data_IF_638134661705
#
_entry.id   IF_638134661705
#
_cell.length_a   1.000
_cell.length_b   1.000
_cell.length_c   1.000
_cell.angle_alpha   90.00
_cell.angle_beta   90.00
_cell.angle_gamma   90.00
#
_symmetry.space_group_name_H-M   'P 1'
#
loop_
_entity.id
_entity.type
_entity.pdbx_description
1 polymer ?
#
# COMPACT_ATOMS: atom_id res chain seq x y z
N UNK A 1 -25.20 -0.87 -33.62
CA UNK A 1 -24.33 0.41 -33.38
C UNK A 1 -24.84 0.97 -32.09
N UNK A 2 -26.09 1.10 -31.93
CA UNK A 2 -27.04 1.77 -30.57
C UNK A 2 -26.49 1.39 -29.62
N UNK A 3 -25.98 -0.65 -29.97
CA UNK A 3 -25.95 -0.62 -28.35
C UNK A 3 -24.01 -0.33 -27.73
N UNK A 4 -23.42 -0.14 -29.15
CA UNK A 4 -22.08 1.09 -28.93
C UNK A 4 -21.69 1.82 -27.93
N UNK A 5 -23.10 2.72 -28.57
CA UNK A 5 -22.82 4.55 -28.00
C UNK A 5 -23.87 4.15 -26.64
N UNK A 6 -24.43 3.00 -25.82
CA UNK A 6 -24.71 2.93 -24.71
C UNK A 6 -23.27 2.29 -23.50
N UNK A 7 -22.45 1.92 -24.20
CA UNK A 7 -21.43 1.60 -23.37
C UNK A 7 -20.62 2.91 -22.81
N UNK A 8 -20.36 2.83 -21.83
CA UNK A 8 -19.43 4.07 -21.23
C UNK A 8 -18.09 4.47 -21.81
N UNK A 9 -17.15 4.44 -20.47
CA UNK A 9 -15.95 4.42 -21.16
C UNK A 9 -15.23 3.33 -21.75
N UNK A 10 -14.28 3.89 -22.53
CA UNK A 10 -13.08 2.84 -22.96
C UNK A 10 -11.86 3.07 -23.26
N UNK A 11 -11.38 2.03 -22.73
CA UNK A 11 -9.67 2.12 -23.15
C UNK A 11 -9.14 0.72 -23.95
N UNK A 12 -8.04 1.33 -24.45
CA UNK A 12 -6.87 0.55 -25.37
C UNK A 12 -5.77 0.43 -25.15
N UNK A 13 -5.41 -0.51 -24.81
CA UNK A 13 -3.96 -1.15 -23.52
C UNK A 13 -3.05 -1.37 -24.77
N UNK A 14 -2.11 -0.52 -24.96
CA UNK A 14 -0.85 -1.46 -25.71
C UNK A 14 0.65 -1.22 -24.90
N UNK A 15 0.95 -2.73 -24.42
CA UNK A 15 1.72 -2.87 -24.08
C UNK A 15 2.99 -3.09 -25.06
N UNK A 16 4.19 -2.46 -24.84
CA UNK A 16 5.55 -2.27 -25.90
C UNK A 16 6.97 -2.64 -24.95
N UNK A 17 7.68 -2.79 -25.92
CA UNK A 17 9.47 -3.24 -25.06
C UNK A 17 10.40 -2.30 -26.10
N UNK A 18 10.97 -1.52 -25.96
CA UNK A 18 11.74 -1.04 -27.10
C UNK A 18 11.30 -0.48 -28.15
N UNK A 19 9.89 0.25 -28.26
CA UNK A 19 9.04 0.60 -29.55
C UNK A 19 8.05 -0.57 -29.82
N UNK A 20 7.96 -2.09 -29.89
CA UNK A 20 7.67 -2.82 -30.27
C UNK A 20 6.30 -2.90 -29.66
N UNK A 21 5.06 -3.23 -30.34
CA UNK A 21 4.17 -3.68 -29.85
C UNK A 21 4.27 -4.94 -29.29
N UNK A 22 4.13 -5.98 -27.94
CA UNK A 22 3.82 -7.09 -27.76
C UNK A 22 2.86 -7.65 -27.07
N UNK A 23 1.87 -6.53 -26.68
CA UNK A 23 -0.07 -6.96 -26.52
C UNK A 23 -0.66 -5.61 -26.84
N UNK A 24 -2.27 -6.37 -26.47
CA UNK A 24 -2.82 -5.32 -26.86
C UNK A 24 -3.90 -5.91 -26.36
N UNK A 25 -4.84 -5.15 -25.27
CA UNK A 25 -5.85 -5.18 -24.94
C UNK A 25 -7.29 -4.24 -24.89
N UNK A 26 -8.23 -4.35 -25.60
CA UNK A 26 -9.66 -3.26 -25.34
C UNK A 26 -10.50 -4.18 -24.29
N UNK A 27 -10.73 -2.89 -23.60
CA UNK A 27 -12.05 -3.07 -22.21
C UNK A 27 -13.01 -1.61 -22.43
N UNK A 28 -14.29 -2.11 -21.67
CA UNK A 28 -14.97 -0.88 -22.15
C UNK A 28 -15.76 -1.35 -20.62
N UNK A 29 -16.19 0.03 -20.28
CA UNK A 29 -16.98 0.20 -19.04
C UNK A 29 -18.91 0.23 -19.15
N UNK A 30 -19.51 -0.81 -18.49
CA UNK A 30 -21.33 -0.57 -18.53
C UNK A 30 -20.94 1.17 -18.06
N UNK A 31 -22.22 1.49 -18.38
CA UNK A 31 -23.28 2.79 -17.92
C UNK A 31 -23.74 1.98 -17.07
N UNK A 32 -24.14 2.24 -15.93
CA UNK A 32 -24.48 2.17 -14.38
C UNK A 32 -24.23 2.76 -13.05
N UNK A 33 -25.39 2.24 -12.30
CA UNK A 33 -24.52 2.85 -10.73
C UNK A 33 -23.37 1.45 -10.11
N UNK A 34 -23.54 0.32 -10.68
CA UNK A 34 -22.50 -0.91 -10.65
C UNK A 34 -22.21 -0.80 -11.88
N UNK A 35 -20.43 -0.67 -12.13
CA UNK A 35 -19.85 -0.61 -13.53
C UNK A 35 -18.72 -1.61 -13.60
N UNK A 36 -19.62 -2.34 -14.44
CA UNK A 36 -18.85 -3.91 -14.90
C UNK A 36 -17.79 -3.18 -15.94
N UNK A 37 -16.31 -3.96 -15.12
CA UNK A 37 -15.42 -3.56 -16.58
C UNK A 37 -15.29 -4.94 -17.74
N UNK A 38 -15.96 -4.75 -19.08
CA UNK A 38 -15.22 -5.83 -20.00
C UNK A 38 -14.12 -5.47 -20.62
N UNK A 39 -13.47 -6.55 -20.65
CA UNK A 39 -12.33 -7.26 -21.41
C UNK A 39 -12.66 -7.96 -22.88
N UNK A 40 -12.48 -7.53 -23.84
CA UNK A 40 -13.01 -7.73 -24.82
C UNK A 40 -12.48 -8.21 -25.95
N UNK A 41 -10.95 -7.64 -26.04
CA UNK A 41 -9.91 -8.46 -26.93
C UNK A 41 -8.64 -8.20 -25.78
N UNK A 42 -7.86 -9.42 -25.68
CA UNK A 42 -6.68 -9.67 -24.95
C UNK A 42 -5.52 -10.46 -25.81
N UNK A 43 -4.52 -9.98 -26.05
CA UNK A 43 -3.39 -11.08 -26.59
C UNK A 43 -2.36 -10.29 -26.34
N UNK A 44 -1.51 -11.47 -26.18
CA UNK A 44 0.18 -11.29 -25.93
C UNK A 44 0.57 -12.08 -27.44
N UNK A 45 1.84 -11.22 -28.22
CA UNK A 45 2.23 -11.56 -29.61
C UNK A 45 3.10 -13.32 -28.68
N UNK A 46 2.88 -14.45 -29.56
CA UNK A 46 3.13 -15.78 -29.24
C UNK A 46 4.47 -15.99 -29.15
N UNK A 47 5.65 -15.00 -29.56
CA UNK A 47 6.95 -14.98 -29.38
C UNK A 47 7.28 -14.81 -27.43
N UNK A 48 6.30 -13.89 -27.18
CA UNK A 48 6.45 -12.90 -25.31
C UNK A 48 5.51 -13.82 -24.80
N UNK A 49 4.92 -15.08 -25.19
CA UNK A 49 4.03 -15.77 -24.14
C UNK A 49 4.97 -16.11 -23.13
N UNK A 50 4.06 -16.54 -21.68
CA UNK A 50 4.55 -17.16 -20.52
C UNK A 50 5.53 -16.71 -20.16
N UNK A 51 6.00 -15.43 -20.09
CA UNK A 51 6.92 -14.38 -19.73
C UNK A 51 6.41 -13.40 -18.55
N UNK A 52 4.67 -13.85 -17.93
CA UNK A 52 4.44 -13.16 -17.49
C UNK A 52 3.46 -11.57 -18.35
N UNK A 53 4.16 -11.38 -18.98
CA UNK A 53 3.86 -10.00 -19.82
C UNK A 53 2.35 -10.11 -19.67
N UNK A 54 1.32 -11.13 -19.92
CA UNK A 54 -0.32 -11.55 -20.13
C UNK A 54 -0.70 -10.70 -18.43
N UNK A 55 -0.19 -11.15 -17.39
CA UNK A 55 -0.31 -10.81 -15.98
C UNK A 55 -0.29 -9.25 -15.85
N UNK A 56 1.01 -8.53 -16.48
CA UNK A 56 1.45 -7.67 -16.57
C UNK A 56 -0.20 -6.44 -17.11
N UNK A 57 -0.25 -6.79 -18.45
CA UNK A 57 -1.15 -6.18 -18.95
C UNK A 57 -2.66 -6.15 -18.69
N UNK A 58 -3.13 -7.28 -18.38
CA UNK A 58 -4.36 -7.69 -17.06
C UNK A 58 -4.33 -6.22 -16.08
N UNK A 59 -3.39 -6.75 -15.46
CA UNK A 59 -3.26 -6.04 -14.11
C UNK A 59 -3.15 -4.37 -14.42
N UNK A 60 -2.98 -3.89 -15.85
CA UNK A 60 -2.93 -2.36 -16.07
C UNK A 60 -4.63 -2.38 -16.33
N UNK A 61 -5.13 -2.96 -17.39
CA UNK A 61 -6.80 -2.71 -17.91
C UNK A 61 -7.50 -2.98 -16.04
N UNK A 62 -7.50 -4.27 -15.48
CA UNK A 62 -7.90 -3.99 -13.85
C UNK A 62 -7.98 -2.62 -12.94
N UNK A 63 -6.55 -2.18 -13.41
CA UNK A 63 -6.37 -0.51 -12.51
C UNK A 63 -7.48 0.62 -13.40
N UNK A 64 -6.75 0.30 -14.36
CA UNK A 64 -7.87 1.54 -15.19
C UNK A 64 -9.12 1.33 -14.60
N UNK A 65 -9.89 0.41 -14.50
CA UNK A 65 -11.21 -0.01 -14.64
C UNK A 65 -11.63 0.29 -13.04
N UNK A 66 -10.68 0.04 -12.13
CA UNK A 66 -10.76 0.37 -10.39
C UNK A 66 -11.17 1.57 -10.43
N UNK A 67 -9.87 2.48 -11.27
CA UNK A 67 -10.15 3.73 -11.25
C UNK A 67 -10.84 4.59 -11.28
N UNK A 68 -11.68 4.01 -12.74
CA UNK A 68 -13.13 4.66 -13.24
C UNK A 68 -13.99 4.26 -12.31
N UNK A 69 -14.11 3.53 -11.27
CA UNK A 69 -15.07 3.35 -10.25
C UNK A 69 -15.95 2.23 -10.83
N UNK A 70 -15.00 0.65 -11.48
CA UNK A 70 -15.77 -0.37 -11.77
C UNK A 70 -15.65 -1.54 -10.45
N UNK A 71 -16.66 -2.04 -10.31
CA UNK A 71 -16.78 -3.31 -9.02
C UNK A 71 -17.11 -5.04 -9.36
N UNK A 72 -16.85 -4.93 -10.89
CA UNK A 72 -16.84 -6.58 -11.56
C UNK A 72 -15.83 -6.36 -12.40
N UNK A 73 -15.37 -7.46 -12.78
CA UNK A 73 -14.55 -7.40 -14.41
C UNK A 73 -15.61 -8.83 -15.13
N UNK A 74 -15.19 -8.45 -16.27
CA UNK A 74 -15.65 -9.58 -17.10
C UNK A 74 -15.26 -9.68 -18.34
N UNK A 75 -15.11 -10.98 -18.66
CA UNK A 75 -14.38 -11.83 -19.93
C UNK A 75 -14.95 -12.55 -20.66
N UNK A 76 -14.88 -12.15 -21.72
CA UNK A 76 -15.64 -13.25 -23.14
C UNK A 76 -14.48 -14.18 -23.63
N UNK A 77 -14.59 -15.32 -23.98
CA UNK A 77 -13.39 -16.37 -25.03
C UNK A 77 -14.42 -17.26 -25.37
N UNK A 78 -13.85 -17.55 -26.64
CA UNK A 78 -14.56 -18.91 -27.23
C UNK A 78 -14.47 -20.35 -26.60
N UNK A 79 -14.97 -21.44 -26.50
CA UNK A 79 -15.36 -22.63 -26.54
C UNK A 79 -13.68 -23.26 -27.04
N UNK A 80 -13.21 -23.93 -25.91
CA UNK A 80 -12.09 -24.67 -26.42
C UNK A 80 -10.58 -23.91 -26.37
N UNK A 81 -10.77 -22.09 -26.40
CA UNK A 81 -9.48 -21.90 -25.96
C UNK A 81 -8.41 -22.02 -24.93
N UNK A 82 -7.37 -22.31 -25.34
CA UNK A 82 -6.41 -22.70 -24.29
C UNK A 82 -6.45 -21.03 -22.91
N UNK A 83 -6.43 -20.23 -23.38
CA UNK A 83 -6.96 -18.98 -22.87
C UNK A 83 -7.61 -19.44 -21.66
N UNK A 84 -8.64 -20.06 -21.64
CA UNK A 84 -9.36 -20.41 -20.34
C UNK A 84 -8.77 -20.55 -18.76
N UNK A 85 -7.15 -21.18 -19.16
CA UNK A 85 -6.44 -21.53 -17.91
C UNK A 85 -6.26 -20.19 -17.05
N UNK A 86 -5.70 -19.34 -18.60
CA UNK A 86 -5.22 -17.88 -18.26
C UNK A 86 -6.24 -17.37 -17.36
N UNK A 87 -7.32 -17.20 -17.52
CA UNK A 87 -8.14 -16.55 -16.63
C UNK A 87 -8.96 -16.95 -15.22
N UNK A 88 -8.71 -18.36 -15.37
CA UNK A 88 -8.94 -18.97 -14.19
C UNK A 88 -7.64 -18.87 -13.34
N UNK A 89 -6.32 -19.18 -13.61
CA UNK A 89 -5.38 -18.84 -12.85
C UNK A 89 -5.57 -17.27 -12.23
N UNK A 90 -6.42 -16.35 -13.21
CA UNK A 90 -6.21 -15.24 -12.58
C UNK A 90 -7.60 -14.94 -11.32
N UNK A 91 -8.40 -16.01 -10.80
CA UNK A 91 -9.09 -15.83 -10.14
C UNK A 91 -10.59 -15.61 -10.59
N UNK A 92 -11.00 -15.61 -12.04
CA UNK A 92 -12.05 -15.51 -12.42
C UNK A 92 -12.68 -17.02 -12.62
N UNK A 93 -14.49 -16.96 -12.94
CA UNK A 93 -15.57 -18.03 -12.75
C UNK A 93 -15.85 -18.32 -13.86
N UNK A 94 -16.43 -19.13 -14.37
CA UNK A 94 -16.88 -19.07 -15.54
C UNK A 94 -18.30 -18.99 -14.80
N UNK A 95 -19.05 -17.88 -15.73
CA UNK A 95 -20.63 -17.67 -15.52
C UNK A 95 -21.70 -18.23 -16.13
N UNK A 96 -21.38 -18.47 -17.17
CA UNK A 96 -22.27 -18.41 -18.61
C UNK A 96 -21.77 -19.41 -19.95
N UNK A 97 -22.45 -20.26 -20.42
CA UNK A 97 -21.45 -20.42 -21.65
C UNK A 97 -22.58 -20.60 -22.31
N UNK A 98 -22.87 -19.85 -23.65
CA UNK A 98 -23.65 -19.42 -24.83
C UNK A 98 -22.91 -19.67 -26.17
N UNK A 99 -23.59 -20.34 -27.34
CA UNK A 99 -22.85 -19.87 -28.76
C UNK A 99 -21.34 -20.19 -28.81
N UNK A 100 -20.92 -21.53 -27.99
CA UNK A 100 -19.35 -21.62 -28.18
C UNK A 100 -18.37 -20.14 -27.57
N UNK A 101 -18.82 -19.71 -26.77
CA UNK A 101 -18.74 -18.82 -26.12
C UNK A 101 -18.59 -19.00 -24.22
N UNK A 102 -17.57 -18.79 -23.62
CA UNK A 102 -17.65 -18.63 -22.18
C UNK A 102 -17.71 -17.06 -21.67
N UNK A 103 -18.47 -17.04 -20.63
CA UNK A 103 -18.66 -15.80 -19.91
C UNK A 103 -17.67 -15.96 -18.87
N UNK A 104 -16.61 -15.35 -18.65
CA UNK A 104 -15.87 -15.20 -17.20
C UNK A 104 -16.01 -14.43 -16.03
N UNK A 105 -15.84 -13.93 -15.18
CA UNK A 105 -16.06 -12.81 -14.35
C UNK A 105 -15.55 -13.05 -12.43
N UNK A 106 -15.25 -11.98 -12.43
CA UNK A 106 -15.05 -11.88 -10.84
C UNK A 106 -16.10 -10.72 -10.04
N UNK A 107 -15.88 -10.88 -8.67
CA UNK A 107 -15.67 -9.14 -8.33
C UNK A 107 -14.18 -7.88 -8.27
N UNK A 108 -14.18 -7.42 -8.23
CA UNK A 108 -12.88 -6.51 -8.64
C UNK A 108 -12.24 -6.36 -7.30
N UNK A 109 -10.74 -6.88 -6.95
CA UNK A 109 -9.84 -7.61 -6.55
C UNK A 109 -9.88 -6.00 -5.54
N UNK A 110 -9.66 -6.24 -4.33
CA UNK A 110 -9.29 -5.15 -3.55
C UNK A 110 -8.14 -4.57 -3.57
N UNK A 111 -7.33 -3.36 -3.36
CA UNK A 111 -6.09 -2.91 -3.25
C UNK A 111 -5.75 -2.59 -1.73
N UNK A 112 -5.33 -3.28 -1.23
CA UNK A 112 -4.18 -3.87 0.17
C UNK A 112 -3.28 -3.36 0.33
N UNK A 113 -2.63 -2.84 1.38
CA UNK A 113 -1.61 -2.03 1.10
C UNK A 113 -1.40 -2.44 2.81
N UNK A 114 -0.18 -3.10 3.11
CA UNK A 114 0.03 -3.22 4.65
C UNK A 114 1.30 -2.33 5.16
N UNK A 115 0.58 -1.67 6.11
CA UNK A 115 1.35 -0.61 7.19
C UNK A 115 2.01 -1.79 8.50
N UNK A 116 3.45 -2.17 8.47
CA UNK A 116 4.53 -2.60 9.41
C UNK A 116 5.11 -1.48 10.29
N UNK A 117 4.94 -1.60 11.73
CA UNK A 117 5.74 -0.84 12.88
C UNK A 117 6.76 -0.96 12.89
N UNK A 118 7.73 -0.25 12.64
CA UNK A 118 9.50 -0.74 13.01
C UNK A 118 9.48 -2.00 14.25
N UNK A 119 10.90 -2.86 13.91
CA UNK A 119 10.70 -3.32 15.66
C UNK A 119 11.34 -2.40 16.95
N UNK A 120 11.33 -3.39 17.60
CA UNK A 120 11.66 -2.78 18.99
C UNK A 120 13.11 -2.32 18.33
N UNK A 121 13.75 -1.02 19.07
CA UNK A 121 14.73 -0.16 19.31
C UNK A 121 15.88 -0.79 20.28
N UNK A 122 17.03 -0.50 19.87
CA UNK A 122 17.73 -0.72 20.95
C UNK A 122 17.91 0.28 22.32
N UNK A 123 18.66 -0.37 23.48
CA UNK A 123 17.96 0.96 24.85
C UNK A 123 18.79 2.07 24.32
N UNK A 124 18.29 3.16 24.74
CA UNK A 124 18.66 4.34 24.79
C UNK A 124 19.10 5.24 26.24
N UNK A 125 18.83 4.26 27.11
CA UNK A 125 19.39 4.74 28.07
C UNK A 125 20.24 5.32 28.96
N UNK A 126 21.67 4.92 28.01
CA UNK A 126 22.90 6.01 28.17
C UNK A 126 22.67 6.93 27.47
N UNK A 127 21.87 7.70 26.59
CA UNK A 127 21.54 9.33 26.28
C UNK A 127 20.81 9.92 27.06
N UNK A 128 21.81 11.39 27.58
CA UNK A 128 21.16 12.50 28.39
C UNK A 128 20.54 13.48 27.03
N UNK A 129 20.32 13.09 26.16
CA UNK A 129 19.81 14.50 25.41
C UNK A 129 18.61 13.60 24.39
N UNK A 130 17.88 13.86 23.71
CA UNK A 130 16.47 13.26 22.88
C UNK A 130 17.41 13.10 21.59
N UNK A 131 17.73 12.01 21.07
CA UNK A 131 18.51 11.57 20.06
C UNK A 131 17.97 11.83 18.61
N UNK A 132 19.16 12.33 17.95
CA UNK A 132 18.73 12.19 16.24
C UNK A 132 18.61 10.86 15.77
N UNK A 133 17.74 10.72 14.69
CA UNK A 133 17.31 9.44 14.32
C UNK A 133 18.40 8.62 13.79
N UNK A 134 19.43 8.82 13.68
CA UNK A 134 20.61 7.49 13.10
C UNK A 134 21.19 7.36 14.76
N UNK A 135 21.05 8.03 15.72
CA UNK A 135 21.54 7.25 17.15
C UNK A 135 20.24 6.16 17.45
N UNK A 136 19.15 6.00 16.93
CA UNK A 136 18.38 5.20 17.12
C UNK A 136 17.71 4.09 15.93
N UNK A 137 19.26 3.15 16.45
CA UNK A 137 18.99 1.47 16.00
C UNK A 137 18.11 0.54 16.20
N UNK A 138 17.56 -0.38 15.85
CA UNK A 138 16.93 -1.83 15.39
C UNK A 138 17.44 -2.54 16.71
N UNK A 139 16.91 -2.68 17.60
CA UNK A 139 17.78 -4.17 18.40
C UNK A 139 18.11 -5.40 17.93
N UNK A 140 19.12 -5.69 17.61
CA UNK A 140 19.26 -7.61 17.32
C UNK A 140 18.12 -8.46 17.12
N UNK A 141 17.74 -8.96 17.97
CA UNK A 141 16.17 -9.60 18.38
C UNK A 141 15.42 -9.10 17.38
N UNK A 142 14.88 -7.67 17.50
CA UNK A 142 14.02 -7.34 16.54
C UNK A 142 14.35 -7.42 14.70
N UNK A 143 15.80 -7.33 14.36
CA UNK A 143 16.37 -7.63 12.77
C UNK A 143 16.10 -9.09 12.86
N UNK A 144 16.42 -9.91 13.73
CA UNK A 144 16.36 -11.28 13.86
C UNK A 144 14.57 -12.02 13.21
N UNK A 145 13.89 -11.28 14.14
CA UNK A 145 12.31 -11.41 14.04
C UNK A 145 11.76 -11.42 12.48
N UNK A 146 12.14 -9.46 12.30
CA UNK A 146 12.21 -9.44 10.84
C UNK A 146 12.37 -9.92 9.98
N UNK A 147 13.75 -10.66 9.96
CA UNK A 147 14.54 -11.82 8.91
C UNK A 147 12.90 -12.59 8.62
N UNK A 148 13.33 -13.45 9.43
CA UNK A 148 12.16 -14.47 9.48
C UNK A 148 10.30 -14.06 8.98
N UNK A 149 10.48 -12.76 9.77
CA UNK A 149 8.92 -13.00 8.98
C UNK A 149 9.16 -12.41 7.50
N UNK A 150 10.34 -11.45 6.79
CA UNK A 150 10.43 -11.04 5.31
C UNK A 150 10.22 -12.70 4.95
N UNK A 151 10.80 -14.04 5.08
CA UNK A 151 11.13 -15.00 4.16
C UNK A 151 9.29 -15.61 4.57
N UNK A 152 8.39 -15.60 5.49
CA UNK A 152 7.01 -15.67 5.28
C UNK A 152 5.87 -15.12 4.81
N UNK A 153 6.49 -13.62 4.32
CA UNK A 153 5.52 -12.51 4.12
C UNK A 153 5.39 -12.25 3.13
N UNK A 154 6.48 -11.79 2.89
CA UNK A 154 7.00 -11.00 1.13
C UNK A 154 7.08 -12.43 0.34
N UNK A 155 6.13 -12.13 -0.80
CA UNK A 155 5.93 -12.83 -2.37
C UNK A 155 7.14 -12.87 -3.17
N UNK A 156 7.03 -13.22 -4.38
CA UNK A 156 8.32 -13.42 -5.46
C UNK A 156 8.94 -11.57 -5.13
N UNK A 157 10.15 -11.51 -5.27
CA UNK A 157 10.42 -10.06 -5.35
C UNK A 157 10.11 -9.06 -6.68
N UNK A 158 9.73 -10.12 -7.91
CA UNK A 158 9.02 -9.73 -9.35
C UNK A 158 7.56 -9.09 -9.12
N UNK A 159 7.68 -7.76 -8.91
CA UNK A 159 6.51 -7.24 -8.45
C UNK A 159 5.89 -6.61 -6.83
N UNK A 160 6.98 -7.12 -5.91
CA UNK A 160 6.63 -6.79 -4.83
C UNK A 160 7.52 -5.41 -4.78
N UNK A 161 6.59 -4.58 -3.92
CA UNK A 161 7.19 -3.03 -3.23
C UNK A 161 7.46 -3.00 -1.73
N UNK A 162 8.37 -2.64 -1.44
CA UNK A 162 8.55 -1.99 -0.15
C UNK A 162 9.17 -0.90 -0.21
N UNK A 163 8.02 0.55 0.59
CA UNK A 163 8.33 0.99 0.68
C UNK A 163 8.77 1.46 2.52
N UNK A 164 9.34 2.40 3.14
CA UNK A 164 9.97 2.05 4.17
C UNK A 164 10.22 3.82 4.45
N UNK A 165 9.62 4.53 5.57
CA UNK A 165 10.55 5.53 6.42
C UNK A 165 12.24 5.63 5.55
N UNK A 166 12.77 6.70 5.78
CA UNK A 166 14.15 6.78 5.72
C UNK A 166 14.87 6.69 7.44
N UNK A 167 14.22 7.45 8.19
CA UNK A 167 14.49 6.72 9.39
C UNK A 167 15.01 5.27 9.87
N UNK A 168 16.18 5.42 10.20
CA UNK A 168 16.94 4.32 10.52
C UNK A 168 16.77 2.70 11.08
N UNK A 169 15.95 2.99 12.49
CA UNK A 169 15.05 1.73 12.95
C UNK A 169 13.72 0.96 11.86
N UNK A 170 13.30 2.25 10.78
CA UNK A 170 12.41 1.43 9.84
C UNK A 170 13.29 0.93 8.61
N UNK A 171 14.11 1.78 8.35
CA UNK A 171 15.19 1.41 7.01
C UNK A 171 15.91 -0.10 7.73
N UNK A 172 16.24 -0.15 8.59
CA UNK A 172 16.68 -1.56 9.18
C UNK A 172 15.77 -2.20 9.42
N UNK A 173 14.49 -2.14 9.48
CA UNK A 173 13.33 -3.12 9.59
C UNK A 173 13.21 -3.61 8.39
N UNK A 174 13.09 -2.74 7.18
CA UNK A 174 13.13 -3.20 5.97
C UNK A 174 13.86 -3.90 5.14
N UNK A 175 15.01 -3.15 5.90
CA UNK A 175 16.22 -4.86 4.76
C UNK A 175 16.30 -5.97 5.42
N UNK A 176 15.86 -5.86 6.98
CA UNK A 176 15.96 -7.41 7.37
C UNK A 176 14.83 -8.05 7.25
N UNK A 177 13.41 -7.63 6.68
CA UNK A 177 12.30 -8.10 6.02
C UNK A 177 12.97 -8.82 4.66
N UNK A 178 13.56 -8.09 3.77
CA UNK A 178 13.93 -8.11 2.44
C UNK A 178 15.44 -8.60 2.60
N UNK A 179 15.99 -9.74 3.74
CA UNK A 179 17.24 -10.12 3.23
C UNK A 179 17.98 -11.39 2.76
N UNK A 180 16.68 -11.86 2.35
CA UNK A 180 16.77 -13.35 1.72
C UNK A 180 17.15 -13.09 0.35
N UNK A 181 16.61 -12.05 -0.07
CA UNK A 181 16.66 -11.13 -1.61
C UNK A 181 17.42 -9.91 -1.81
N UNK A 182 19.06 -9.88 -2.77
CA UNK A 182 19.12 -8.91 -2.64
C UNK A 182 18.26 -8.18 -4.20
N UNK A 183 17.67 -8.67 -4.73
CA UNK A 183 16.45 -8.35 -5.91
C UNK A 183 15.15 -7.64 -5.15
N UNK A 184 14.73 -7.49 -3.94
CA UNK A 184 14.02 -6.73 -3.34
C UNK A 184 14.51 -4.91 -3.50
N UNK A 185 13.85 -4.10 -3.60
CA UNK A 185 14.19 -2.91 -4.21
C UNK A 185 12.90 -2.05 -2.85
N UNK A 186 14.08 -1.39 -1.74
CA UNK A 186 13.53 -0.69 -0.83
C UNK A 186 13.05 0.87 -1.50
N UNK A 187 11.87 1.13 -1.28
CA UNK A 187 12.01 2.43 -2.20
C UNK A 187 12.02 3.51 -0.62
N UNK A 188 12.44 5.05 -0.29
CA UNK A 188 12.58 5.29 0.87
C UNK A 188 11.78 6.89 0.65
N UNK A 189 10.57 6.81 1.51
CA UNK A 189 10.11 7.89 1.23
C UNK A 189 9.73 8.61 3.25
N UNK A 190 10.71 10.29 3.14
CA UNK A 190 10.09 10.94 3.52
C UNK A 190 8.38 11.65 4.35
N UNK A 191 7.51 10.95 3.29
CA UNK A 191 6.28 11.03 3.87
C UNK A 191 5.49 9.99 5.00
N UNK A 192 6.72 9.06 4.83
CA UNK A 192 6.80 7.86 5.80
C UNK A 192 7.38 8.02 7.65
N UNK A 193 7.96 9.31 7.43
CA UNK A 193 9.00 9.37 8.94
C UNK A 193 7.77 9.59 9.97
N UNK A 194 8.19 9.95 10.96
CA UNK A 194 7.44 9.23 12.88
C UNK A 194 6.87 10.88 12.95
N UNK A 195 5.38 10.87 12.90
CA UNK A 195 5.44 11.89 13.82
C UNK A 195 5.63 12.42 14.85
N UNK A 196 6.90 13.04 15.59
CA UNK A 196 7.43 13.60 16.40
C UNK A 196 7.94 15.09 16.09
N UNK A 197 7.68 15.61 17.15
CA UNK A 197 8.36 17.24 17.26
C UNK A 197 9.46 17.27 17.53
N UNK A 198 10.31 17.80 16.61
CA UNK A 198 11.85 18.14 15.72
C UNK A 198 12.33 19.12 16.79
N UNK A 199 11.81 20.01 17.46
CA UNK A 199 12.60 20.90 18.56
C UNK A 199 12.52 19.99 19.48
N UNK A 200 12.58 18.84 20.09
CA UNK A 200 12.84 18.29 21.00
C UNK A 200 14.46 17.20 20.97
N UNK A 201 14.54 17.50 19.60
CA UNK A 201 15.78 16.41 19.13
C UNK A 201 17.13 17.36 19.47
N UNK A 202 17.93 16.92 20.14
CA UNK A 202 19.33 17.19 20.79
C UNK A 202 19.13 18.53 22.06
N UNK A 203 17.79 18.47 22.82
CA UNK A 203 17.81 18.68 23.42
C UNK A 203 17.65 17.62 25.15
N UNK A 204 18.36 18.55 25.97
CA UNK A 204 18.48 17.33 27.64
C UNK A 204 17.44 17.11 27.87
N UNK A 205 17.27 15.88 28.32
CA UNK A 205 15.89 15.48 28.90
C UNK A 205 15.23 16.22 29.54
N UNK A 206 16.23 16.27 31.04
CA UNK A 206 15.54 17.21 31.99
C UNK A 206 14.99 18.58 31.59
N UNK A 207 15.61 19.49 30.18
CA UNK A 207 15.95 20.27 30.03
C UNK A 207 14.17 20.32 29.15
N UNK A 208 13.58 19.26 28.83
CA UNK A 208 12.67 19.46 28.02
C UNK A 208 10.90 19.53 29.13
N UNK A 209 11.60 18.34 29.94
CA UNK A 209 10.13 19.00 31.21
C UNK A 209 10.03 20.33 31.85
N UNK A 210 11.55 21.10 32.05
CA UNK A 210 12.00 22.71 32.28
C UNK A 210 11.14 23.44 31.79
N UNK A 211 10.98 23.31 30.08
CA UNK A 211 10.78 24.24 29.34
C UNK A 211 8.99 24.16 29.15
N UNK A 212 8.81 23.05 29.05
CA UNK A 212 7.51 22.50 28.58
C UNK A 212 6.17 22.29 29.86
N UNK A 213 6.78 21.58 30.84
CA UNK A 213 5.98 21.19 31.92
C UNK A 213 6.02 19.90 31.83
N UNK A 214 5.56 19.04 33.06
CA UNK A 214 6.04 17.90 33.38
C UNK A 214 4.84 16.78 32.92
N UNK A 215 3.76 17.55 32.18
CA UNK A 215 2.93 16.73 31.38
C UNK A 215 2.85 17.08 30.04
N UNK A 216 4.31 17.14 29.12
CA UNK A 216 4.26 17.63 28.08
C UNK A 216 4.22 15.79 26.95
N UNK A 217 5.09 14.78 27.54
CA UNK A 217 4.38 13.49 26.87
C UNK A 217 2.94 13.13 27.23
N UNK A 218 2.10 13.46 27.86
CA UNK A 218 0.89 13.38 27.94
C UNK A 218 0.04 14.13 26.40
N UNK A 219 0.69 15.59 26.82
CA UNK A 219 0.12 16.32 25.31
C UNK A 219 0.90 15.98 24.08
N UNK A 220 2.18 15.23 23.98
CA UNK A 220 2.56 14.15 22.77
C UNK A 220 1.64 13.21 22.46
N UNK A 221 1.23 12.67 23.18
CA UNK A 221 0.57 11.59 23.04
C UNK A 221 -1.01 11.56 22.89
N UNK A 222 -1.45 12.62 23.60
CA UNK A 222 -3.28 12.68 23.95
C UNK A 222 -3.72 13.57 22.91
N UNK A 223 -2.88 14.77 23.19
CA UNK A 223 -3.42 16.03 22.25
C UNK A 223 -2.34 16.63 20.93
N UNK A 224 -1.70 15.18 20.18
CA UNK A 224 -1.62 15.99 19.03
C UNK A 224 -1.73 17.03 18.12
N UNK A 225 -3.27 17.73 18.20
CA UNK A 225 -3.55 18.61 17.90
C UNK A 225 -3.12 20.05 18.40
N UNK A 226 -2.79 19.91 19.83
CA UNK A 226 -2.63 21.26 20.86
C UNK A 226 -1.35 20.81 21.20
N UNK A 227 -0.32 20.69 20.57
CA UNK A 227 1.28 20.43 20.94
C UNK A 227 1.88 22.08 20.80
N UNK A 228 2.52 22.05 21.94
CA UNK A 228 3.28 23.34 22.10
C UNK A 228 4.14 23.52 20.95
N UNK A 229 4.69 22.76 20.20
CA UNK A 229 5.99 22.56 19.71
C UNK A 229 5.73 23.28 17.81
N UNK A 230 5.43 25.02 18.29
CA UNK A 230 5.58 25.75 17.10
C UNK A 230 6.55 25.28 15.64
N UNK A 231 7.55 24.94 15.72
CA UNK A 231 8.47 24.85 14.49
C UNK A 231 8.24 23.42 14.81
N UNK A 232 7.42 22.43 14.86
CA UNK A 232 7.36 20.84 14.61
C UNK A 232 6.43 21.02 13.38
N UNK A 233 5.84 19.61 12.74
CA UNK A 233 5.02 19.38 11.76
C UNK A 233 3.90 19.42 12.71
N UNK A 234 2.78 19.83 12.27
CA UNK A 234 1.30 19.77 12.93
C UNK A 234 0.89 18.27 12.92
N UNK A 235 -0.06 17.51 13.22
CA UNK A 235 -0.80 16.29 13.16
C UNK A 235 -1.71 16.62 11.79
N UNK A 236 -2.53 17.65 11.09
CA UNK A 236 -2.91 18.16 10.11
C UNK A 236 -1.99 18.04 9.06
N UNK A 237 -0.72 18.21 9.01
CA UNK A 237 0.20 18.11 8.12
C UNK A 237 1.05 16.69 8.17
N UNK A 238 1.14 16.03 9.06
CA UNK A 238 1.66 14.71 9.27
C UNK A 238 0.36 13.93 8.54
N UNK A 239 -1.23 14.13 8.67
CA UNK A 239 -1.79 12.98 8.26
C UNK A 239 -2.08 13.73 6.53
N UNK A 240 -1.46 14.94 6.10
CA UNK A 240 -1.87 15.38 4.86
C UNK A 240 -0.83 14.46 4.41
N UNK A 241 0.28 14.76 4.49
CA UNK A 241 1.59 13.69 4.08
C UNK A 241 1.24 12.04 4.03
N UNK A 242 0.72 11.64 4.72
CA UNK A 242 0.71 10.24 4.77
C UNK A 242 -0.12 9.91 3.58
N UNK A 243 -1.39 10.54 4.17
CA UNK A 243 -2.67 10.60 3.01
C UNK A 243 -2.35 10.47 1.99
N UNK A 244 -1.36 11.52 1.23
CA UNK A 244 -1.01 11.40 -0.36
C UNK A 244 -0.15 10.80 -0.97
N UNK A 245 0.67 10.10 0.16
CA UNK A 245 1.63 8.95 0.30
C UNK A 245 0.95 8.04 0.09
N UNK A 246 0.03 7.27 0.42
CA UNK A 246 -1.18 6.34 0.51
C UNK A 246 -1.63 5.94 -0.49
N UNK A 247 -2.09 7.41 -0.70
CA UNK A 247 -3.08 7.31 -2.23
C UNK A 247 -2.44 7.19 -3.11
N UNK A 248 -0.39 7.79 -3.32
CA UNK A 248 -0.42 7.64 -4.49
C UNK A 248 0.42 6.40 -4.79
N UNK A 249 1.02 5.75 -3.47
CA UNK A 249 1.10 4.12 -3.64
C UNK A 249 -0.18 3.36 -4.17
N UNK A 250 -1.89 3.15 -3.71
CA UNK A 250 -2.53 2.68 -4.15
C UNK A 250 -2.70 3.02 -5.06
N UNK A 251 -3.22 3.88 -6.31
CA UNK A 251 -2.68 4.38 -6.91
C UNK A 251 -2.02 4.07 -8.63
N UNK A 252 -0.61 3.76 -7.62
CA UNK A 252 0.34 3.42 -8.87
C UNK A 252 0.91 2.42 -8.86
N UNK A 253 0.21 1.12 -7.12
CA UNK A 253 -0.24 0.06 -8.07
C UNK A 253 -0.90 -0.45 -8.71
N UNK A 254 -0.28 -1.27 -9.79
CA UNK A 254 -0.70 -2.56 -10.75
C UNK A 254 -0.43 -3.71 -10.39
N UNK A 255 -0.01 -4.06 -9.63
CA UNK A 255 -0.04 -5.39 -9.03
C UNK A 255 -0.80 -6.01 -8.26
N UNK A 256 -1.73 -6.98 -8.09
CA UNK A 256 -1.79 -7.65 -7.06
C UNK A 256 -1.17 -8.44 -5.54
N UNK A 257 0.26 -7.88 -5.95
CA UNK A 257 1.51 -7.83 -4.56
C UNK A 257 0.47 -6.61 -3.68
N UNK A 258 0.55 -7.51 -2.57
CA UNK A 258 0.49 -6.29 -1.42
C UNK A 258 1.42 -5.39 -1.12
N UNK A 259 1.43 -4.64 -1.19
CA UNK A 259 2.74 -3.45 -1.07
C UNK A 259 2.78 -3.34 0.52
N UNK A 260 4.54 -3.46 0.92
CA UNK A 260 4.45 -3.41 2.41
C UNK A 260 5.15 -1.68 2.75
N UNK A 261 4.96 -1.81 3.84
CA UNK A 261 4.70 -0.18 4.03
C UNK A 261 5.77 -0.35 5.52
N UNK A 262 6.93 0.40 5.77
CA UNK A 262 7.61 0.36 6.73
C UNK A 262 7.45 1.36 7.62
N UNK A 263 6.77 2.12 8.71
CA UNK A 263 7.14 3.09 9.37
C UNK A 263 6.73 2.90 10.60
N UNK A 264 6.11 4.22 11.23
CA UNK A 264 6.18 4.32 13.02
C UNK A 264 4.72 4.42 13.71
N UNK A 265 4.84 4.80 14.63
CA UNK A 265 3.41 4.65 15.67
C UNK A 265 2.85 6.04 15.54
N UNK A 266 3.57 6.49 15.82
CA UNK A 266 2.69 8.27 15.71
C UNK A 266 1.69 8.16 14.41
N UNK A 267 2.86 8.08 13.25
CA UNK A 267 1.70 8.46 11.99
C UNK A 267 1.00 7.62 12.25
N UNK A 268 1.30 6.35 12.42
CA UNK A 268 0.43 5.35 11.93
C UNK A 268 -1.09 5.72 12.81
N UNK A 269 -0.91 5.80 14.10
CA UNK A 269 -2.16 6.05 14.20
C UNK A 269 -3.11 7.53 14.45
N UNK A 270 -2.26 8.40 13.76
CA UNK A 270 -2.97 9.89 13.33
C UNK A 270 -3.60 9.14 11.66
N UNK A 271 -3.34 8.63 11.09
CA UNK A 271 -3.79 7.96 9.77
C UNK A 271 -4.78 7.02 10.18
N UNK A 272 -4.66 6.01 10.81
CA UNK A 272 -5.58 5.61 11.47
C UNK A 272 -6.85 6.69 12.11
N UNK A 273 -6.70 6.93 12.99
CA UNK A 273 -7.94 7.90 13.96
C UNK A 273 -8.56 9.06 12.72
N UNK A 274 -8.07 9.36 11.33
CA UNK A 274 -8.59 9.99 10.06
C UNK A 274 -9.17 8.96 9.40
N UNK A 275 -9.01 8.03 9.34
CA UNK A 275 -9.50 6.99 8.23
C UNK A 275 -11.10 6.47 8.99
N UNK A 276 -10.94 6.50 10.31
CA UNK A 276 -11.68 6.59 11.45
C UNK A 276 -12.91 7.58 10.83
N UNK A 277 -12.87 8.90 10.54
CA UNK A 277 -13.18 9.98 10.74
C UNK A 277 -13.50 10.40 12.07
N UNK A 278 -12.54 10.47 13.17
CA UNK A 278 -12.47 10.23 14.18
C UNK A 278 -11.19 11.41 14.85
N UNK A 279 -11.43 12.27 16.07
CA UNK A 279 -10.86 13.50 16.11
C UNK A 279 -9.28 12.97 16.27
N UNK A 280 -8.33 13.72 15.99
CA UNK A 280 -6.63 13.23 15.54
C UNK A 280 -6.18 13.01 17.29
N UNK A 281 -6.76 13.95 18.12
CA UNK A 281 -6.51 13.51 19.43
C UNK A 281 -6.62 11.99 20.35
N UNK A 282 -7.33 11.52 19.45
CA UNK A 282 -7.81 10.31 19.85
C UNK A 282 -6.68 8.68 19.05
N UNK A 283 -6.00 9.72 18.66
CA UNK A 283 -4.38 8.44 17.96
C UNK A 283 -4.02 8.32 19.44
N UNK A 284 -3.65 8.74 20.21
CA UNK A 284 -3.01 8.57 21.17
C UNK A 284 -3.95 7.06 21.88
N UNK A 285 -4.99 6.65 21.73
CA UNK A 285 -5.36 5.65 22.22
C UNK A 285 -5.42 4.41 21.49
N UNK A 286 -4.71 4.23 20.11
CA UNK A 286 -4.33 3.55 19.28
C UNK A 286 -3.01 3.24 19.55
N UNK A 287 -3.01 1.62 19.94
CA UNK A 287 -1.38 1.41 19.75
C UNK A 287 -0.94 0.00 18.46
N UNK A 288 0.03 0.28 17.81
CA UNK A 288 0.28 -0.58 16.86
C UNK A 288 1.69 -1.18 17.70
N UNK A 289 1.63 -2.19 17.99
CA UNK A 289 2.70 -3.21 18.47
C UNK A 289 4.48 -2.94 17.13
N UNK A 290 5.35 -2.95 17.61
CA UNK A 290 6.73 -3.68 16.35
C UNK A 290 6.34 -4.48 16.08
N UNK A 291 7.01 -4.70 14.83
CA UNK A 291 6.12 -5.94 13.76
C UNK A 291 5.11 -6.68 13.94
N UNK A 292 4.24 -5.30 13.81
CA UNK A 292 2.43 -5.85 13.56
C UNK A 292 2.01 -5.22 12.67
N UNK A 293 1.06 -5.62 11.63
CA UNK A 293 0.58 -4.81 10.39
C UNK A 293 -1.02 -4.59 10.69
N UNK A 294 -0.94 -3.61 9.95
CA UNK A 294 -2.46 -2.49 9.83
C UNK A 294 -2.64 -2.78 8.16
N UNK A 295 -3.95 -3.65 7.66
CA UNK A 295 -3.49 -4.25 6.59
C UNK A 295 -4.85 -2.83 6.34
N UNK A 296 -4.88 -1.76 4.87
CA UNK A 296 -5.56 -0.73 4.50
C UNK A 296 -6.19 -1.17 3.17
N UNK A 297 -7.69 -1.41 2.81
CA UNK A 297 -7.98 -1.29 1.72
C UNK A 297 -8.21 0.24 0.84
N UNK A 298 -7.58 0.56 -0.03
CA UNK A 298 -8.05 1.68 -0.56
C UNK A 298 -8.92 1.15 -1.94
N UNK A 299 -9.89 2.44 -2.09
CA UNK A 299 -10.57 2.49 -3.60
C UNK A 299 -10.27 3.90 -4.06
N UNK A 300 -9.55 3.71 -5.50
CA UNK A 300 -8.78 5.11 -5.92
C UNK A 300 -9.74 5.55 -6.64
N UNK A 301 -11.17 5.17 -7.08
CA UNK A 301 -12.70 5.94 -7.29
C UNK A 301 -12.82 7.40 -6.40
N UNK A 302 -13.14 6.17 -5.13
CA UNK A 302 -13.99 7.37 -4.07
C UNK A 302 -12.58 7.97 -3.21
N UNK A 303 -11.46 7.15 -3.76
CA UNK A 303 -9.75 8.09 -2.70
C UNK A 303 -9.84 7.61 -1.23
N UNK A 304 -10.79 6.55 -1.40
CA UNK A 304 -11.17 6.27 0.45
C UNK A 304 -10.25 5.10 0.93
N UNK A 305 -9.85 4.91 2.15
CA UNK A 305 -9.10 3.73 2.68
C UNK A 305 -10.35 3.41 3.44
N UNK A 306 -10.34 1.99 3.46
CA UNK A 306 -11.15 1.17 4.89
C UNK A 306 -9.77 0.75 5.63
N UNK A 307 -10.26 0.08 7.24
CA UNK A 307 -9.12 -0.81 7.83
C UNK A 307 -9.71 -2.34 7.52
N UNK A 308 -9.26 -2.91 6.98
CA UNK A 308 -9.49 -4.17 7.09
C UNK A 308 -8.79 -5.05 8.60
N UNK A 309 -7.87 -4.83 8.73
CA UNK A 309 -7.23 -5.16 9.93
C UNK A 309 -6.13 -4.18 10.81
N UNK A 310 -6.10 -4.25 12.03
CA UNK A 310 -5.64 -3.23 12.92
C UNK A 310 -4.78 -3.90 13.78
N UNK A 311 -3.19 -4.01 14.19
CA UNK A 311 -2.39 -4.28 14.56
C UNK A 311 -1.96 -5.52 15.30
N UNK A 312 -2.51 -6.49 13.92
CA UNK A 312 -2.03 -8.00 13.68
C UNK A 312 -0.96 -7.89 13.74
N UNK A 313 -0.50 -9.72 14.49
CA UNK A 313 1.09 -9.82 14.75
C UNK A 313 0.96 -10.94 13.42
N UNK A 314 2.21 -10.79 12.75
CA UNK A 314 2.84 -10.96 11.48
C UNK A 314 3.78 -12.68 11.41
#
# INVERSE_FOLDING_TARGET
MVERLEHGQRGLFLLRDGGAALGLAEAWLESGPVRTLHVCDFYIAAAHQRKGLGQALWYAVVQWGRCAGARRIRVQIEVDEPASVFWQKLGLQALSIADRRIEYGMGMPDLRLSWIRHGEIAPLDHLEVCPTDEEISLAQSAADLATSLGTRLLGPPEGQQIFSSPQRRARETAQALSSHSARYVIAHDSALCEFFPVELIGMRLDDIEARYGADYEHRLIHTPLDMPFAASESAHAAVRRVSQFMEHVGSASITCALPVIVSHQNLHNLFVAHVLGANLNQSGRLHLQNLHATTFIYDPYTKRFEIESLNVPL
#
